data_IF_919232043714
#
_entry.id   IF_919232043714
#
_cell.length_a   1.000
_cell.length_b   1.000
_cell.length_c   1.000
_cell.angle_alpha   90.00
_cell.angle_beta   90.00
_cell.angle_gamma   90.00
#
_symmetry.space_group_name_H-M   'P 1'
#
loop_
_entity.id
_entity.type
_entity.pdbx_description
1 polymer ?
#
# COMPACT_ATOMS: atom_id res chain seq x y z
N UNK A 1 -3.00 1.14 8.17
CA UNK A 1 -2.22 0.25 7.17
C UNK A 1 -3.85 -1.53 6.72
N UNK A 2 -4.50 -1.31 7.36
CA UNK A 2 -5.75 -2.30 6.81
C UNK A 2 -6.43 -0.92 5.85
N UNK A 3 -6.24 -0.18 6.17
CA UNK A 3 -7.17 0.85 5.53
C UNK A 3 -6.75 0.90 4.10
N UNK A 4 -5.17 0.92 4.37
CA UNK A 4 -4.61 0.61 2.73
C UNK A 4 -4.66 -0.29 2.16
N UNK A 5 -4.63 -1.30 2.41
CA UNK A 5 -4.73 -2.77 2.01
C UNK A 5 -5.93 -3.05 1.24
N UNK A 6 -6.96 -2.62 1.68
CA UNK A 6 -8.33 -2.37 1.67
C UNK A 6 -8.41 -1.62 -0.18
N UNK A 7 -7.86 -0.17 0.21
CA UNK A 7 -7.63 0.58 -0.89
C UNK A 7 -7.26 0.07 -2.18
N UNK A 8 -6.32 -0.31 -1.55
CA UNK A 8 -4.97 -0.84 -2.89
C UNK A 8 -5.93 -2.12 -3.63
N UNK A 9 -6.79 -3.24 -3.22
CA UNK A 9 -7.47 -4.23 -3.95
C UNK A 9 -8.74 -3.29 -4.69
N UNK A 10 -9.46 -2.07 -4.24
CA UNK A 10 -10.33 -1.61 -5.03
C UNK A 10 -9.67 -1.27 -6.52
N UNK A 11 -8.55 -0.43 -6.21
CA UNK A 11 -8.13 0.34 -7.73
C UNK A 11 -7.42 -1.08 -8.08
N UNK A 12 -6.56 -2.06 -7.72
CA UNK A 12 -6.48 -3.31 -8.77
C UNK A 12 -8.06 -3.70 -9.33
N UNK A 13 -9.22 -3.56 -8.66
CA UNK A 13 -10.31 -4.02 -9.32
C UNK A 13 -10.68 -3.17 -10.10
N UNK A 14 -10.73 -2.22 -9.98
CA UNK A 14 -11.17 -1.23 -11.01
C UNK A 14 -10.32 -0.94 -12.28
N UNK A 15 -8.80 -0.88 -12.11
CA UNK A 15 -7.77 -1.05 -13.37
C UNK A 15 -7.99 -2.96 -14.19
N UNK A 16 -9.19 -3.32 -13.46
CA UNK A 16 -9.40 -4.91 -14.60
C UNK A 16 -8.01 -5.74 -14.02
N UNK A 17 -7.22 -5.89 -13.11
CA UNK A 17 -6.11 -6.79 -12.92
C UNK A 17 -6.41 -7.58 -12.43
N UNK A 18 -6.30 -8.98 -13.06
CA UNK A 18 -6.74 -10.09 -12.93
C UNK A 18 -5.94 -10.81 -11.67
N UNK A 19 -6.23 -11.73 -10.67
CA UNK A 19 -5.76 -12.00 -9.80
C UNK A 19 -5.08 -10.83 -8.55
N UNK A 20 -5.30 -9.80 -8.99
CA UNK A 20 -5.05 -8.84 -8.24
C UNK A 20 -5.09 -9.50 -6.58
N UNK A 21 -5.73 -10.27 -5.99
CA UNK A 21 -5.93 -10.23 -4.50
C UNK A 21 -4.28 -11.03 -3.98
N UNK A 22 -4.21 -11.58 -4.94
CA UNK A 22 -2.74 -12.80 -4.46
C UNK A 22 -1.52 -11.36 -4.37
N UNK A 23 -1.35 -10.94 -5.25
CA UNK A 23 -0.30 -9.70 -5.53
C UNK A 23 -0.27 -8.59 -4.41
N UNK A 24 -1.41 -7.99 -4.01
CA UNK A 24 -1.55 -7.27 -3.08
C UNK A 24 -1.52 -7.89 -1.42
N UNK A 25 -1.66 -9.19 -1.39
CA UNK A 25 -1.38 -9.71 -0.31
C UNK A 25 -0.10 -10.04 -0.24
N UNK A 26 0.81 -10.38 -0.92
CA UNK A 26 1.78 -10.42 -1.00
C UNK A 26 2.65 -9.55 -0.84
N UNK A 27 2.59 -8.09 -1.41
CA UNK A 27 3.12 -6.80 -0.89
C UNK A 27 2.55 -6.66 0.52
N UNK A 28 1.30 -7.21 0.94
CA UNK A 28 0.76 -6.66 2.40
C UNK A 28 1.78 -7.33 3.35
N UNK A 29 2.27 -8.51 3.05
CA UNK A 29 2.79 -9.56 3.47
C UNK A 29 4.24 -8.84 4.06
N UNK A 30 4.79 -8.68 2.87
CA UNK A 30 6.51 -7.38 2.87
C UNK A 30 6.55 -6.44 4.16
N UNK A 31 5.58 -5.76 4.20
CA UNK A 31 5.43 -4.58 4.84
C UNK A 31 5.28 -5.32 6.46
N UNK A 32 4.52 -6.06 6.42
CA UNK A 32 3.73 -6.24 8.37
C UNK A 32 5.22 -7.46 8.48
N UNK A 33 5.96 -8.55 7.42
CA UNK A 33 7.25 -9.24 7.80
C UNK A 33 8.41 -9.35 7.45
N UNK A 34 8.77 -8.44 6.77
CA UNK A 34 10.17 -8.45 5.61
C UNK A 34 10.36 -6.94 6.12
N UNK A 35 11.60 -6.27 5.46
CA UNK A 35 11.82 -4.74 5.97
C UNK A 35 11.52 -4.37 4.36
N UNK A 36 10.23 -4.10 4.41
CA UNK A 36 9.36 -3.41 3.68
C UNK A 36 8.91 -2.39 4.32
N UNK A 37 9.01 -0.82 4.24
CA UNK A 37 8.39 -0.14 5.29
C UNK A 37 7.08 0.67 4.74
N UNK A 38 5.73 0.63 5.23
CA UNK A 38 4.98 1.64 5.02
C UNK A 38 5.27 3.20 4.20
N UNK A 39 5.03 3.29 2.92
CA UNK A 39 4.93 5.01 2.60
C UNK A 39 4.33 5.72 3.83
N UNK A 40 4.96 6.91 4.24
CA UNK A 40 4.34 7.65 5.72
C UNK A 40 4.19 9.45 4.67
N UNK A 41 2.23 9.27 5.36
CA UNK A 41 1.49 11.02 4.71
C UNK A 41 1.78 11.36 6.10
N UNK A 42 2.04 12.84 6.07
CA UNK A 42 1.21 13.82 6.73
C UNK A 42 -0.20 14.18 6.79
N UNK A 43 -1.18 15.22 7.28
CA UNK A 43 -2.62 15.66 7.78
C UNK A 43 -2.36 16.20 6.00
N UNK A 44 -1.38 16.84 5.43
CA UNK A 44 -1.78 17.48 4.52
C UNK A 44 -1.54 16.76 3.10
N UNK A 45 -1.79 15.34 3.45
CA UNK A 45 -1.18 14.13 2.20
C UNK A 45 -0.34 14.09 1.60
N UNK A 46 1.33 14.78 1.81
CA UNK A 46 2.31 14.79 1.28
C UNK A 46 3.53 13.73 2.43
N UNK A 47 4.14 13.27 1.38
CA UNK A 47 5.33 12.12 1.98
C UNK A 47 5.94 13.12 3.25
N UNK A 48 5.89 12.17 4.35
CA UNK A 48 6.99 13.00 5.36
C UNK A 48 7.59 12.05 6.00
N UNK A 49 8.95 12.16 6.74
CA UNK A 49 9.94 11.47 7.63
C UNK A 49 9.56 12.09 8.92
N UNK A 50 8.70 12.57 9.13
CA UNK A 50 8.08 13.11 10.57
C UNK A 50 6.92 11.90 11.02
N UNK A 51 5.98 12.73 11.79
CA UNK A 51 5.23 11.98 12.51
C UNK A 51 4.07 12.04 11.59
N UNK A 52 3.72 10.34 11.16
CA UNK A 52 2.39 9.92 9.86
C UNK A 52 1.18 10.34 10.52
N UNK A 53 0.81 10.44 9.45
CA UNK A 53 -1.34 10.58 10.02
C UNK A 53 -1.00 9.43 9.18
N UNK A 54 -1.00 9.00 8.26
CA UNK A 54 -1.26 8.03 7.12
C UNK A 54 -0.41 7.25 6.65
N UNK A 55 -0.61 5.68 6.70
CA UNK A 55 -0.07 4.64 6.33
C UNK A 55 -0.25 3.93 4.95
N UNK A 56 0.33 4.37 3.47
CA UNK A 56 0.09 3.17 2.51
C UNK A 56 1.49 2.55 2.25
N UNK A 57 0.65 1.43 1.62
CA UNK A 57 1.13 0.12 0.88
C UNK A 57 2.26 0.41 0.15
N UNK A 58 3.48 0.12 -0.36
CA UNK A 58 4.76 0.46 -0.84
C UNK A 58 4.22 -0.48 -2.07
N UNK A 59 3.61 0.43 -3.42
CA UNK A 59 3.36 -0.64 -4.17
C UNK A 59 4.36 -0.24 -5.70
N UNK A 60 5.69 0.16 -5.80
CA UNK A 60 6.58 0.31 -7.04
C UNK A 60 6.83 -1.23 -7.25
N UNK A 61 6.83 -2.13 -6.47
CA UNK A 61 6.60 -3.37 -7.27
C UNK A 61 5.78 -3.92 -8.05
N UNK A 62 4.55 -3.18 -7.93
CA UNK A 62 3.26 -3.51 -8.71
C UNK A 62 3.24 -3.39 -9.78
N UNK A 63 4.41 -2.58 -10.55
CA UNK A 63 3.95 -1.72 -12.05
C UNK A 63 2.33 -0.90 -12.38
N UNK A 64 1.98 -0.22 -11.06
CA UNK A 64 0.84 0.54 -11.64
C UNK A 64 0.90 1.60 -12.35
#
# INVERSE_FOLDING_TARGET
TTVSHEILHEQMRQIGRKKHTREVHDVWTKHLFEQLEFEQYGEDFKRTDGKPTFLAMDTRELNL
#
